data_IF_759390575344
#
_entry.id   IF_759390575344
#
_cell.length_a   1.000
_cell.length_b   1.000
_cell.length_c   1.000
_cell.angle_alpha   90.00
_cell.angle_beta   90.00
_cell.angle_gamma   90.00
#
_symmetry.space_group_name_H-M   'P 1'
#
loop_
_entity.id
_entity.type
_entity.pdbx_description
1 polymer ?
#
# COMPACT_ATOMS: atom_id res chain seq x y z
N UNK A 1 3.60 -12.31 8.00
CA UNK A 1 3.37 -11.36 7.15
C UNK A 1 3.36 -10.81 7.54
N UNK A 2 4.09 -9.33 6.73
CA UNK A 2 3.71 -7.66 6.79
C UNK A 2 2.78 -7.39 5.71
N UNK A 3 1.43 -6.25 6.79
CA UNK A 3 1.17 -5.15 5.86
C UNK A 3 1.40 -3.89 5.78
N UNK A 4 1.77 -3.41 4.83
CA UNK A 4 1.86 -2.32 4.93
C UNK A 4 0.21 -1.11 4.34
N UNK A 5 0.27 -0.01 4.75
CA UNK A 5 -0.95 0.49 5.13
C UNK A 5 -0.31 1.84 5.10
N UNK A 6 -0.95 2.63 3.60
CA UNK A 6 -0.87 3.84 3.73
C UNK A 6 -1.45 4.97 4.83
N UNK A 7 -0.75 5.97 5.15
CA UNK A 7 -1.30 6.72 6.20
C UNK A 7 -0.93 7.88 6.25
N UNK A 8 -2.11 8.95 6.49
CA UNK A 8 -1.54 10.47 6.54
C UNK A 8 -0.44 10.71 8.32
N UNK A 9 -0.32 9.96 9.41
CA UNK A 9 -0.09 10.13 10.24
C UNK A 9 0.57 8.27 10.65
N UNK A 10 1.84 8.61 11.77
CA UNK A 10 2.59 7.05 11.71
C UNK A 10 1.96 6.69 13.21
N UNK A 11 0.23 5.96 13.02
CA UNK A 11 -0.34 5.23 13.68
C UNK A 11 -0.97 4.54 13.41
N UNK A 12 -1.55 3.61 14.33
CA UNK A 12 -2.75 2.65 13.83
C UNK A 12 -4.21 3.40 14.09
N UNK A 13 -4.58 4.18 14.49
CA UNK A 13 -5.71 5.25 14.81
C UNK A 13 -5.72 6.32 13.61
N UNK A 14 -4.39 6.44 12.71
CA UNK A 14 -4.22 7.27 11.56
C UNK A 14 -5.62 7.04 10.62
N UNK A 15 -5.71 7.69 9.99
CA UNK A 15 -6.88 7.64 8.79
C UNK A 15 -5.71 7.08 7.41
N UNK A 16 -6.42 6.32 6.68
CA UNK A 16 -5.65 5.71 5.63
C UNK A 16 -5.37 6.86 4.64
N UNK A 17 -4.08 7.03 3.90
CA UNK A 17 -4.09 8.08 3.34
C UNK A 17 -4.57 7.44 1.79
N UNK A 18 -5.44 8.10 1.02
CA UNK A 18 -5.79 7.39 -0.97
C UNK A 18 -4.72 7.75 -1.62
N UNK A 19 -3.43 7.92 -1.55
CA UNK A 19 -2.34 8.01 -2.59
C UNK A 19 -1.06 7.54 -1.68
N UNK A 20 -0.76 6.02 -2.79
CA UNK A 20 0.28 5.29 -1.97
C UNK A 20 1.22 6.34 -2.28
N UNK A 21 1.91 6.82 -3.67
CA UNK A 21 3.21 7.03 -3.99
C UNK A 21 3.54 8.30 -3.51
N UNK A 22 2.59 9.17 -2.93
CA UNK A 22 2.75 10.22 -1.98
C UNK A 22 1.86 10.51 -0.74
N UNK A 23 1.83 9.02 0.06
CA UNK A 23 1.28 9.25 1.55
C UNK A 23 2.40 9.70 1.94
N UNK A 24 1.97 9.74 3.35
CA UNK A 24 2.80 10.98 4.40
C UNK A 24 3.68 9.71 5.28
N UNK A 25 3.09 8.87 5.59
CA UNK A 25 3.70 7.13 6.23
C UNK A 25 3.09 6.48 5.36
N UNK A 26 3.94 5.37 5.52
CA UNK A 26 3.92 3.71 5.40
C UNK A 26 3.83 3.11 7.04
N UNK A 27 2.50 2.37 7.14
CA UNK A 27 2.48 1.85 8.72
C UNK A 27 2.71 0.26 8.45
N UNK A 28 3.89 -0.50 8.88
CA UNK A 28 4.03 -2.00 8.82
C UNK A 28 3.79 -2.39 9.72
N UNK A 29 2.55 -3.08 9.65
CA UNK A 29 1.71 -3.87 10.74
C UNK A 29 1.79 -5.28 10.72
N UNK A 30 2.37 -5.87 11.94
CA UNK A 30 1.90 -7.53 11.88
C UNK A 30 0.48 -7.62 12.18
N UNK A 31 -0.03 -8.43 11.37
CA UNK A 31 -1.93 -8.63 11.43
C UNK A 31 -2.15 -9.25 12.62
N UNK A 32 -1.25 -10.38 13.00
CA UNK A 32 -1.58 -11.11 14.20
C UNK A 32 -1.68 -10.31 15.71
N UNK A 33 -0.44 -9.80 16.08
CA UNK A 33 -0.12 -8.94 16.77
C UNK A 33 -0.72 -7.76 16.96
N UNK A 34 -0.69 -7.05 16.20
CA UNK A 34 -0.63 -5.32 15.62
C UNK A 34 0.46 -4.57 16.04
N UNK A 35 1.60 -5.28 16.17
CA UNK A 35 3.25 -4.72 16.18
C UNK A 35 2.99 -4.00 14.83
N UNK A 36 3.31 -2.21 15.08
CA UNK A 36 4.17 -1.87 14.00
C UNK A 36 4.79 -1.29 13.89
N UNK A 37 5.42 -1.12 12.42
CA UNK A 37 6.97 0.51 12.57
C UNK A 37 5.76 1.07 11.58
N UNK A 38 6.13 2.83 11.79
CA UNK A 38 5.59 3.98 10.81
C UNK A 38 7.14 4.44 10.29
N UNK A 39 7.07 4.22 9.18
CA UNK A 39 8.03 4.71 8.32
C UNK A 39 7.41 6.33 7.54
N UNK A 40 8.42 7.51 7.90
CA UNK A 40 8.02 8.37 6.68
C UNK A 40 8.04 8.56 5.32
N UNK A 41 7.26 8.66 4.69
CA UNK A 41 7.32 8.73 2.97
C UNK A 41 8.50 10.01 2.46
N UNK A 42 9.57 9.57 2.61
CA UNK A 42 10.66 10.58 2.09
C UNK A 42 10.55 11.01 0.30
N UNK A 43 10.18 9.99 -0.44
CA UNK A 43 9.57 9.95 -1.83
C UNK A 43 8.31 11.51 -1.73
N UNK A 44 7.34 11.28 -0.93
CA UNK A 44 6.12 12.10 -1.22
C UNK A 44 6.46 13.52 -1.97
N UNK A 45 7.26 14.22 -1.37
CA UNK A 45 8.29 15.38 -2.09
C UNK A 45 8.64 15.27 -3.53
N UNK A 46 9.01 14.23 -4.16
CA UNK A 46 9.58 13.75 -5.29
C UNK A 46 9.29 14.46 -6.37
N UNK A 47 9.61 15.57 -7.42
CA UNK A 47 8.83 15.95 -8.50
C UNK A 47 8.25 14.85 -9.65
N UNK A 48 9.27 13.73 -9.28
CA UNK A 48 9.24 12.73 -10.55
C UNK A 48 9.38 11.66 -9.98
N UNK A 49 8.79 10.16 -10.01
CA UNK A 49 9.39 8.86 -9.59
C UNK A 49 8.76 8.77 -7.88
N UNK A 50 7.88 9.39 -7.46
CA UNK A 50 7.55 9.09 -6.18
C UNK A 50 7.02 8.12 -5.80
N UNK A 51 6.23 7.10 -6.43
CA UNK A 51 5.38 5.81 -6.82
C UNK A 51 6.21 4.88 -6.71
N UNK A 52 7.56 5.20 -7.44
CA UNK A 52 8.56 4.24 -8.17
C UNK A 52 9.62 3.89 -6.58
N UNK A 53 9.61 5.17 -6.03
CA UNK A 53 10.46 5.19 -4.89
C UNK A 53 9.50 4.36 -3.78
N UNK A 54 8.77 4.86 -3.15
CA UNK A 54 7.22 4.66 -2.63
C UNK A 54 7.58 3.29 -2.28
N UNK A 55 7.44 2.50 -3.51
CA UNK A 55 6.99 0.77 -3.93
C UNK A 55 8.77 0.04 -3.84
N UNK A 56 9.91 0.57 -4.08
CA UNK A 56 10.91 -0.03 -3.63
C UNK A 56 11.19 -0.20 -1.83
N UNK A 57 10.46 1.14 -1.76
CA UNK A 57 10.84 0.95 -0.07
C UNK A 57 9.80 0.18 0.58
N UNK A 58 9.12 -0.55 -0.10
CA UNK A 58 8.15 -1.18 0.58
C UNK A 58 8.31 -2.43 -0.08
N UNK A 59 9.09 -2.82 -1.41
CA UNK A 59 9.70 -4.28 -1.12
C UNK A 59 10.99 -4.45 -0.38
N UNK A 60 11.74 -3.35 0.11
CA UNK A 60 13.08 -4.06 0.72
C UNK A 60 12.57 -3.82 2.22
N UNK A 61 11.45 -3.68 2.47
CA UNK A 61 11.18 -3.59 3.66
C UNK A 61 10.53 -5.12 3.97
N UNK A 62 10.20 -6.17 2.76
CA UNK A 62 9.53 -7.50 2.92
C UNK A 62 8.03 -7.80 3.02
N UNK A 63 7.62 -6.42 2.64
CA UNK A 63 5.98 -6.26 2.85
C UNK A 63 5.21 -7.45 1.95
N UNK A 64 4.19 -8.20 2.25
CA UNK A 64 3.43 -9.44 1.82
C UNK A 64 2.27 -8.55 0.86
N UNK A 65 1.94 -7.54 1.64
CA UNK A 65 0.28 -7.05 1.74
C UNK A 65 0.41 -5.53 1.60
N UNK A 66 0.10 -4.57 0.54
CA UNK A 66 -0.30 -2.96 0.22
C UNK A 66 -1.56 -2.93 0.45
N UNK A 67 -1.94 -1.80 1.35
CA UNK A 67 -3.73 -1.49 1.35
C UNK A 67 -3.33 -0.20 1.40
N UNK A 68 -3.99 0.74 0.68
CA UNK A 68 -4.39 1.68 0.16
C UNK A 68 -5.63 1.97 -0.39
N UNK A 69 -5.51 3.51 -0.46
CA UNK A 69 -7.01 3.99 -1.24
C UNK A 69 -6.49 3.59 -2.64
N UNK A 70 -5.58 4.54 -3.39
CA UNK A 70 -5.19 4.32 -4.70
C UNK A 70 -3.91 4.24 -4.82
N UNK A 71 -3.47 3.13 -6.11
CA UNK A 71 -2.36 3.13 -6.57
C UNK A 71 -1.90 3.10 -8.27
N UNK A 72 -0.66 4.05 -8.05
CA UNK A 72 -0.99 4.19 -9.81
C UNK A 72 0.15 3.22 -10.58
N UNK A 73 0.03 3.44 -12.02
CA UNK A 73 0.55 2.57 -12.91
C UNK A 73 2.27 1.83 -12.61
N UNK A 74 3.01 2.62 -12.07
CA UNK A 74 4.23 2.80 -11.46
C UNK A 74 4.92 2.23 -10.23
N UNK A 75 3.57 2.25 -9.29
CA UNK A 75 3.81 1.69 -8.31
C UNK A 75 3.22 0.07 -8.43
N UNK A 76 2.01 -0.10 -9.26
CA UNK A 76 1.40 -1.28 -9.04
C UNK A 76 2.36 -2.09 -9.66
N UNK A 77 2.88 -1.67 -10.97
CA UNK A 77 4.17 -2.49 -11.49
C UNK A 77 4.90 -2.75 -10.43
N UNK A 78 6.01 -2.48 -10.07
CA UNK A 78 7.08 -2.40 -9.23
C UNK A 78 6.51 -3.46 -8.20
N UNK A 79 5.34 -2.95 -7.34
CA UNK A 79 4.65 -3.72 -6.14
C UNK A 79 4.53 -5.81 -6.47
N UNK A 80 3.53 -5.53 -8.13
CA UNK A 80 3.19 -6.79 -8.67
C UNK A 80 4.68 -7.26 -8.80
N UNK A 81 5.52 -7.02 -9.80
CA UNK A 81 6.57 -7.94 -9.97
C UNK A 81 7.22 -7.94 -8.96
N UNK A 82 6.86 -7.48 -7.82
CA UNK A 82 7.90 -8.22 -6.31
C UNK A 82 7.23 -8.99 -5.95
N UNK A 83 5.88 -9.37 -6.66
CA UNK A 83 4.86 -10.50 -5.56
C UNK A 83 3.95 -9.80 -4.51
N UNK A 84 4.25 -8.86 -4.47
CA UNK A 84 3.20 -8.38 -3.48
C UNK A 84 1.82 -8.00 -3.76
N UNK A 85 1.18 -8.64 -2.52
CA UNK A 85 -0.31 -8.31 -2.87
C UNK A 85 -0.58 -6.76 -2.72
N UNK A 86 -1.60 -6.32 -3.68
CA UNK A 86 -2.33 -5.03 -3.61
C UNK A 86 -4.03 -4.90 -3.77
N UNK A 87 -4.47 -4.42 -2.40
CA UNK A 87 -5.42 -4.11 -1.74
C UNK A 87 -5.94 -2.64 -1.96
N UNK A 88 -6.77 -1.96 -3.25
CA UNK A 88 -6.93 -0.62 -2.97
C UNK A 88 -8.55 -0.54 -2.50
N UNK A 89 -8.88 1.04 -2.60
CA UNK A 89 -10.30 1.20 -2.23
C UNK A 89 -10.23 1.19 -0.55
N UNK A 90 -9.03 1.09 0.20
CA UNK A 90 -9.63 0.99 1.59
C UNK A 90 -9.56 2.13 2.04
N UNK A 91 -10.61 2.51 3.28
CA UNK A 91 -10.84 3.59 3.95
C UNK A 91 -10.99 3.66 5.69
N UNK A 92 -11.00 4.55 6.04
CA UNK A 92 -10.92 4.20 7.96
C UNK A 92 -9.29 4.66 8.50
N UNK A 93 -8.93 3.81 9.38
CA UNK A 93 -8.54 4.02 10.30
C UNK A 93 -7.05 2.67 9.38
N UNK A 94 -5.67 2.95 10.28
CA UNK A 94 -5.49 1.96 9.37
C UNK A 94 -5.07 0.41 10.57
N UNK A 95 -5.99 0.28 11.52
CA UNK A 95 -6.39 -0.58 12.13
C UNK A 95 -7.73 -1.09 11.35
N UNK A 96 -8.27 -0.82 11.14
CA UNK A 96 -9.71 -1.13 10.32
C UNK A 96 -9.16 -1.71 8.97
N UNK A 97 -8.72 -0.98 8.57
CA UNK A 97 -8.30 -1.43 7.35
C UNK A 97 -7.20 -2.91 7.18
N UNK A 98 -6.71 -3.03 8.38
CA UNK A 98 -5.89 -4.44 8.98
C UNK A 98 -6.72 -5.58 8.95
N UNK A 99 -7.63 -4.81 9.63
CA UNK A 99 -9.20 -5.98 10.19
C UNK A 99 -10.01 -6.42 8.99
N UNK A 100 -10.16 -5.56 8.27
CA UNK A 100 -11.09 -5.65 7.08
C UNK A 100 -10.44 -6.59 5.78
N UNK A 101 -8.91 -6.41 6.04
CA UNK A 101 -8.09 -7.22 5.13
C UNK A 101 -8.27 -8.97 6.24
N UNK A 102 -8.10 -8.90 6.86
CA UNK A 102 -8.07 -10.11 7.64
C UNK A 102 -9.31 -10.73 7.58
N UNK A 103 -10.67 -10.13 7.62
CA UNK A 103 -11.99 -11.47 7.46
C UNK A 103 -12.55 -10.88 6.36
N UNK A 104 -11.40 -10.68 5.45
CA UNK A 104 -11.41 -10.94 3.86
C UNK A 104 -12.65 -10.03 3.11
N UNK A 105 -12.89 -8.99 3.14
CA UNK A 105 -13.80 -7.81 3.09
C UNK A 105 -12.93 -7.07 2.54
N UNK A 106 -11.97 -7.10 1.77
CA UNK A 106 -11.14 -6.24 0.94
C UNK A 106 -10.43 -7.15 -0.29
N UNK A 107 -11.35 -6.57 -1.59
CA UNK A 107 -10.42 -7.09 -2.69
C UNK A 107 -9.50 -6.59 -3.08
N UNK A 108 -8.96 -8.00 -3.52
CA UNK A 108 -7.29 -7.32 -4.38
C UNK A 108 -7.92 -6.72 -5.74
N UNK A 109 -6.86 -5.98 -5.72
CA UNK A 109 -6.36 -5.62 -7.56
C UNK A 109 -5.93 -6.58 -8.41
N UNK A 110 -6.87 -7.40 -8.88
CA UNK A 110 -6.67 -8.11 -9.96
C UNK A 110 -7.10 -7.44 -11.59
N UNK A 111 -5.78 -7.01 -11.85
CA UNK A 111 -5.85 -6.42 -13.41
C UNK A 111 -5.57 -7.17 -14.13
N UNK A 112 -6.81 -7.54 -15.18
CA UNK A 112 -7.02 -8.65 -15.91
C UNK A 112 -6.46 -7.87 -16.75
N UNK A 113 -4.88 -8.62 -17.69
CA UNK A 113 -4.69 -7.99 -19.04
C UNK A 113 -5.23 -9.03 -19.69
N UNK A 114 -5.97 -7.80 -20.83
CA UNK A 114 -7.41 -7.96 -21.38
C UNK A 114 -7.44 -6.70 -21.69
N UNK A 115 -7.42 -5.95 -22.78
CA UNK A 115 -7.36 -5.71 -24.58
C UNK A 115 -6.59 -5.09 -24.54
N UNK A 116 -5.46 -4.77 -25.22
CA UNK A 116 -4.56 -3.95 -26.10
C UNK A 116 -3.67 -4.00 -27.09
N UNK A 117 -4.73 -5.10 -28.07
CA UNK A 117 -4.44 -5.94 -29.02
C UNK A 117 -5.62 -5.89 -30.10
N UNK A 118 -6.14 -4.65 -30.32
CA UNK A 118 -6.69 -3.98 -31.85
C UNK A 118 -6.36 -2.59 -31.42
N UNK A 119 -5.79 -2.23 -32.92
CA UNK A 119 -4.73 -1.34 -33.70
C UNK A 119 -4.13 -1.96 -34.61
#
# INVERSE_FOLDING_TARGET
MKICVTAVAGSLDAQVDPRFGRCQYFVIVDPETMRFEAIPNVSASALSGAGIQAAQMVVDKGVDVVITGQVGPNSYQVLSSAGIKIVTGAFGTVREAVEAYKQQQLEEVKRRLKELREG
#
